data_IF_595431222093
#
_entry.id   IF_595431222093
#
_cell.length_a   1.000
_cell.length_b   1.000
_cell.length_c   1.000
_cell.angle_alpha   90.00
_cell.angle_beta   90.00
_cell.angle_gamma   90.00
#
_symmetry.space_group_name_H-M   'P 1'
#
loop_
_entity.id
_entity.type
_entity.pdbx_description
1 polymer ?
#
# COMPACT_ATOMS: atom_id res chain seq x y z
N UNK A 1 -34.22 6.55 2.11
CA UNK A 1 -32.52 5.84 2.26
C UNK A 1 -31.96 6.85 1.31
N UNK A 2 -30.58 7.59 1.86
CA UNK A 2 -29.96 8.07 1.27
C UNK A 2 -28.50 7.56 0.70
N UNK A 3 -27.69 7.26 -0.62
CA UNK A 3 -26.80 6.83 -0.45
C UNK A 3 -25.81 7.31 -1.51
N UNK A 4 -24.70 7.08 -0.94
CA UNK A 4 -23.60 8.17 -1.69
C UNK A 4 -22.96 7.40 -2.80
N UNK A 5 -23.33 8.46 -3.91
CA UNK A 5 -22.62 7.55 -5.47
C UNK A 5 -21.18 7.87 -5.57
N UNK A 6 -20.71 7.00 -5.72
CA UNK A 6 -19.65 6.74 -5.59
C UNK A 6 -19.50 7.37 -7.04
N UNK A 7 -18.69 8.52 -7.07
CA UNK A 7 -18.13 9.58 -8.36
C UNK A 7 -16.62 9.01 -8.64
N UNK A 8 -16.16 8.26 -9.28
CA UNK A 8 -14.45 7.82 -10.54
C UNK A 8 -13.77 8.78 -9.96
N UNK A 9 -12.54 8.99 -9.37
CA UNK A 9 -11.81 10.04 -9.27
C UNK A 9 -10.81 10.14 -10.30
N UNK A 10 -11.01 9.46 -11.15
CA UNK A 10 -10.67 10.24 -12.66
C UNK A 10 -11.46 11.71 -13.09
N UNK A 11 -12.80 11.52 -12.57
CA UNK A 11 -13.33 12.39 -13.42
C UNK A 11 -13.73 13.65 -11.93
N UNK A 12 -12.61 13.56 -10.67
CA UNK A 12 -12.29 14.49 -10.02
C UNK A 12 -11.42 14.96 -10.25
N UNK A 13 -10.64 14.64 -11.42
CA UNK A 13 -8.98 15.29 -11.49
C UNK A 13 -7.92 15.11 -10.44
N UNK A 14 -8.27 13.83 -10.04
CA UNK A 14 -7.24 13.32 -8.89
C UNK A 14 -6.28 12.83 -9.26
N UNK A 15 -4.84 12.77 -8.69
CA UNK A 15 -3.35 12.31 -8.86
C UNK A 15 -3.94 10.95 -8.96
N UNK A 16 -3.08 9.59 -9.04
CA UNK A 16 -2.95 8.50 -9.06
C UNK A 16 -3.13 8.18 -7.49
N UNK A 17 -2.37 8.52 -6.71
CA UNK A 17 -2.27 7.88 -5.61
C UNK A 17 -3.05 8.20 -4.47
N UNK A 18 -3.81 9.73 -4.73
CA UNK A 18 -5.28 10.10 -4.38
C UNK A 18 -6.33 9.48 -4.87
N UNK A 19 -6.44 9.44 -6.30
CA UNK A 19 -7.28 8.20 -7.02
C UNK A 19 -7.70 7.18 -5.86
N UNK A 20 -5.88 6.31 -5.70
CA UNK A 20 -6.39 5.22 -4.88
C UNK A 20 -7.02 5.45 -3.29
N UNK A 21 -6.77 6.49 -2.86
CA UNK A 21 -6.79 6.50 -1.30
C UNK A 21 -8.46 6.86 -1.35
N UNK A 22 -9.26 7.55 -2.37
CA UNK A 22 -10.60 7.64 -2.64
C UNK A 22 -11.21 6.09 -3.10
N UNK A 23 -10.55 5.01 -3.71
CA UNK A 23 -11.55 3.88 -3.67
C UNK A 23 -11.04 3.46 -2.07
N UNK A 24 -9.88 3.41 -1.53
CA UNK A 24 -9.59 2.52 -0.12
C UNK A 24 -10.67 3.14 0.58
N UNK A 25 -11.35 4.56 0.58
CA UNK A 25 -12.28 5.38 1.46
C UNK A 25 -13.34 4.27 1.25
N UNK A 26 -13.53 3.58 0.10
CA UNK A 26 -15.04 3.43 -0.19
C UNK A 26 -14.81 1.44 -0.32
N UNK A 27 -14.13 1.20 0.63
CA UNK A 27 -13.78 -0.37 0.54
C UNK A 27 -13.51 -1.14 -0.30
N UNK A 28 -13.03 -0.14 -1.62
CA UNK A 28 -12.67 -0.64 -2.97
C UNK A 28 -11.13 -1.33 -3.28
N UNK A 29 -10.84 -1.73 -2.19
CA UNK A 29 -9.44 -2.86 -1.76
C UNK A 29 -8.84 -3.35 -3.68
N UNK A 30 -9.69 -4.19 -4.58
CA UNK A 30 -8.95 -4.51 -5.42
C UNK A 30 -8.81 -2.98 -6.85
N UNK A 31 -9.57 -2.36 -6.63
CA UNK A 31 -9.51 -1.03 -7.84
C UNK A 31 -8.03 -0.57 -7.06
N UNK A 32 -7.83 -0.09 -5.87
CA UNK A 32 -7.02 0.65 -4.77
C UNK A 32 -5.41 -0.23 -5.61
N UNK A 33 -5.96 -1.05 -5.35
CA UNK A 33 -4.56 -2.21 -5.92
C UNK A 33 -4.30 -2.03 -7.23
N UNK A 34 -4.99 -2.26 -8.07
CA UNK A 34 -4.95 -2.03 -9.31
C UNK A 34 -4.07 -0.61 -9.93
N UNK A 35 -5.13 0.55 -9.73
CA UNK A 35 -4.62 1.68 -9.74
C UNK A 35 -3.06 1.87 -9.07
N UNK A 36 -2.83 1.70 -8.10
CA UNK A 36 -1.25 1.65 -7.37
C UNK A 36 -0.86 0.66 -8.09
N UNK A 37 -0.65 -0.69 -8.27
CA UNK A 37 0.31 -1.72 -9.43
C UNK A 37 0.58 -0.76 -10.75
N UNK A 38 -0.53 -0.18 -11.45
CA UNK A 38 0.09 0.63 -12.90
C UNK A 38 0.75 2.25 -12.48
N UNK A 39 0.24 2.56 -11.58
CA UNK A 39 1.32 3.77 -10.90
C UNK A 39 2.83 3.53 -10.74
N UNK A 40 3.15 2.36 -10.10
CA UNK A 40 4.37 2.09 -9.65
C UNK A 40 5.56 1.44 -10.72
N UNK A 41 4.56 0.77 -12.25
CA UNK A 41 5.06 0.67 -12.97
C UNK A 41 5.75 1.85 -13.41
N UNK A 42 4.40 2.96 -13.78
CA UNK A 42 5.19 4.03 -14.23
C UNK A 42 6.23 5.22 -13.51
N UNK A 43 6.00 5.08 -12.63
CA UNK A 43 6.75 5.70 -11.47
C UNK A 43 7.29 5.35 -10.42
N UNK A 44 8.20 4.49 -10.52
CA UNK A 44 9.00 3.59 -9.69
C UNK A 44 9.28 4.12 -8.69
N UNK A 45 9.72 5.46 -8.80
CA UNK A 45 10.14 6.44 -7.35
C UNK A 45 9.20 7.32 -6.79
N UNK A 46 8.34 6.70 -7.01
CA UNK A 46 6.73 6.91 -5.86
C UNK A 46 6.93 6.27 -4.33
N UNK A 47 7.57 6.63 -3.94
CA UNK A 47 7.55 5.89 -2.62
C UNK A 47 6.03 6.09 -2.15
N UNK A 48 5.21 7.05 -2.15
CA UNK A 48 4.02 7.25 -1.86
C UNK A 48 2.77 5.99 -2.43
N UNK A 49 3.09 5.79 -3.70
CA UNK A 49 2.36 4.94 -3.94
C UNK A 49 2.71 3.67 -3.70
N UNK A 50 4.12 3.71 -3.48
CA UNK A 50 4.38 2.37 -3.26
C UNK A 50 3.92 1.70 -1.63
N UNK A 51 3.95 2.90 -0.70
CA UNK A 51 3.43 2.45 0.73
C UNK A 51 1.82 2.57 0.85
N UNK A 52 1.56 3.38 0.27
CA UNK A 52 -0.04 3.12 -0.14
C UNK A 52 -0.60 1.56 -0.40
N UNK A 53 -0.04 0.68 -1.43
CA UNK A 53 0.00 -0.37 -2.01
C UNK A 53 0.25 -1.06 -0.69
N UNK A 54 1.44 -0.96 0.16
CA UNK A 54 1.37 -1.88 1.29
C UNK A 54 0.30 -1.87 1.87
N UNK A 55 -0.60 -0.93 2.09
CA UNK A 55 -1.59 -0.50 3.21
C UNK A 55 -2.44 -1.96 2.25
N UNK A 56 -2.73 -1.06 1.16
CA UNK A 56 -3.66 -1.92 0.57
C UNK A 56 -3.71 -3.56 0.80
N UNK A 57 -2.39 -4.41 0.51
CA UNK A 57 -2.41 -5.32 0.64
C UNK A 57 -2.31 -5.86 1.73
N UNK A 58 -2.26 -4.93 2.91
CA UNK A 58 -2.51 -5.16 4.36
C UNK A 58 -4.11 -5.44 4.59
N UNK A 59 -4.74 -4.59 3.80
CA UNK A 59 -6.57 -4.81 3.60
C UNK A 59 -7.03 -5.78 3.17
N UNK A 60 -6.16 -6.08 2.25
CA UNK A 60 -6.49 -7.64 1.19
C UNK A 60 -6.07 -8.97 2.01
N UNK A 61 -5.27 -8.56 2.98
CA UNK A 61 -4.82 -9.96 4.09
C UNK A 61 -4.22 -10.45 2.67
N UNK A 62 -3.56 -10.19 2.07
CA UNK A 62 -2.15 -10.55 0.95
C UNK A 62 -0.95 -10.50 1.10
N UNK A 63 -0.56 -11.43 2.64
CA UNK A 63 0.24 -11.35 3.08
C UNK A 63 1.73 -11.98 1.86
N UNK A 64 1.70 -12.78 1.23
CA UNK A 64 3.08 -12.91 0.19
C UNK A 64 3.07 -11.65 -0.92
N UNK A 65 2.06 -10.56 -1.25
CA UNK A 65 2.57 -9.71 -2.06
C UNK A 65 2.72 -8.37 -0.87
N UNK A 66 2.24 -8.43 -0.11
CA UNK A 66 2.82 -7.63 1.21
C UNK A 66 4.68 -7.92 1.37
N UNK A 67 4.59 -9.02 1.57
CA UNK A 67 6.28 -9.22 1.75
C UNK A 67 7.21 -8.78 0.48
N UNK A 68 6.41 -9.29 -0.58
CA UNK A 68 7.05 -9.40 -1.60
C UNK A 68 7.78 -7.53 -1.76
N UNK A 69 6.59 -6.74 -1.84
CA UNK A 69 6.49 -5.49 -1.97
C UNK A 69 7.80 -4.81 -0.82
N UNK A 70 7.75 -4.93 0.53
CA UNK A 70 8.37 -4.80 1.32
C UNK A 70 9.41 -5.29 0.94
N UNK A 71 10.06 -6.21 0.66
CA UNK A 71 11.74 -6.93 0.72
C UNK A 71 12.10 -5.67 -0.45
N UNK A 72 11.50 -5.32 -1.63
CA UNK A 72 11.85 -4.93 -2.47
C UNK A 72 11.85 -3.25 -2.20
N UNK A 73 11.63 -2.52 -1.38
CA UNK A 73 11.42 -1.71 -0.54
C UNK A 73 12.65 -0.95 0.70
N UNK A 74 12.89 -2.10 1.18
CA UNK A 74 14.26 -2.12 2.45
C UNK A 74 15.07 -1.12 2.10
N UNK A 75 15.71 -1.32 1.15
CA UNK A 75 16.70 -0.12 0.63
C UNK A 75 16.61 0.96 0.54
N UNK A 76 15.41 1.35 0.33
CA UNK A 76 15.31 2.89 0.27
C UNK A 76 14.33 3.67 1.24
N UNK A 77 13.62 2.54 2.31
CA UNK A 77 12.78 2.85 3.55
C UNK A 77 13.67 2.69 5.00
N UNK A 78 14.67 1.66 4.95
CA UNK A 78 15.05 1.01 5.89
C UNK A 78 15.57 1.47 7.18
N UNK A 79 15.61 3.04 6.34
CA UNK A 79 16.17 4.48 7.44
C UNK A 79 15.19 5.70 7.79
N UNK A 80 14.05 5.31 7.43
CA UNK A 80 12.97 5.99 7.27
C UNK A 80 11.98 5.79 8.57
N UNK A 81 11.39 6.57 9.30
CA UNK A 81 10.16 6.51 9.73
C UNK A 81 9.35 5.29 9.39
N UNK A 82 9.02 5.55 8.70
CA UNK A 82 7.81 4.47 8.03
C UNK A 82 8.71 3.11 7.95
N UNK A 83 9.99 2.67 7.93
CA UNK A 83 10.11 1.12 7.93
C UNK A 83 9.53 0.43 9.07
N UNK A 84 9.71 1.41 10.18
CA UNK A 84 9.41 0.72 11.30
C UNK A 84 7.88 0.20 11.99
N UNK A 85 7.00 0.82 10.88
CA UNK A 85 5.09 0.89 10.96
C UNK A 85 5.11 -0.29 9.97
N UNK A 86 6.15 -0.35 8.74
CA UNK A 86 5.66 -1.47 7.90
C UNK A 86 6.08 -2.60 8.14
N UNK A 87 7.30 -2.36 9.01
CA UNK A 87 7.57 -3.97 10.05
C UNK A 87 6.71 -4.42 11.04
N UNK A 88 5.83 -3.56 11.55
CA UNK A 88 4.91 -3.76 12.88
C UNK A 88 3.82 -4.61 12.43
N UNK A 89 3.31 -3.44 10.75
CA UNK A 89 2.18 -4.30 10.30
C UNK A 89 2.62 -5.83 9.63
N UNK A 90 4.11 -5.83 8.74
CA UNK A 90 4.06 -7.10 8.09
C UNK A 90 3.83 -8.68 9.66
N UNK A 91 4.70 -7.84 10.44
CA UNK A 91 4.55 -9.12 11.56
C UNK A 91 3.18 -9.49 12.16
N UNK A 92 2.47 -8.51 11.40
CA UNK A 92 0.73 -9.19 12.02
C UNK A 92 0.43 -9.74 10.96
N UNK A 93 0.78 -9.57 9.43
CA UNK A 93 0.45 -10.77 8.86
C UNK A 93 1.36 -11.71 8.40
N UNK A 94 2.72 -11.79 8.87
CA UNK A 94 3.81 -12.97 8.27
C UNK A 94 4.47 -12.96 9.57
N UNK A 95 4.34 -13.34 10.71
CA UNK A 95 5.21 -13.53 11.60
C UNK A 95 6.36 -14.00 11.59
N UNK A 96 6.47 -14.98 10.53
CA UNK A 96 7.69 -15.76 10.53
C UNK A 96 8.74 -15.25 9.24
N UNK A 97 8.04 -14.21 8.81
CA UNK A 97 8.64 -13.76 7.67
C UNK A 97 10.14 -12.75 8.43
N UNK A 98 11.67 -13.09 7.78
CA UNK A 98 12.20 -12.95 8.92
C UNK A 98 12.91 -11.29 8.67
N UNK A 99 12.46 -11.03 7.44
CA UNK A 99 12.59 -9.28 7.11
C UNK A 99 12.28 -8.02 7.99
N UNK A 100 10.96 -8.88 9.10
CA UNK A 100 10.10 -7.71 9.65
C UNK A 100 10.46 -7.75 11.04
N UNK A 101 11.27 -9.18 11.36
CA UNK A 101 11.92 -9.81 12.42
C UNK A 101 13.54 -8.73 12.80
N UNK A 102 13.97 -8.32 12.18
CA UNK A 102 15.57 -7.49 11.75
C UNK A 102 15.24 -6.34 11.98
N UNK A 103 14.09 -5.75 12.54
CA UNK A 103 13.59 -4.28 12.89
C UNK A 103 13.60 -4.50 14.62
N UNK A 104 13.64 -5.20 15.67
CA UNK A 104 12.89 -5.55 16.75
C UNK A 104 14.52 -5.53 17.50
N UNK A 105 14.81 -4.20 17.37
CA UNK A 105 16.21 -3.86 18.16
C UNK A 105 15.84 -2.58 19.01
#
# INVERSE_FOLDING_TARGET
MHQLRFVPPRQRGIDPVGEAEVYLTYQRYKRARQVLRHTIQNEPDNLPAHILLLHTYYLLESSQDYCQLASKLQGRLAHRPEWAHICHVGRSLAPEYPLFQQSMH
#
